data_IF_457965150766
#
_entry.id   IF_457965150766
#
_cell.length_a   1.000
_cell.length_b   1.000
_cell.length_c   1.000
_cell.angle_alpha   90.00
_cell.angle_beta   90.00
_cell.angle_gamma   90.00
#
_symmetry.space_group_name_H-M   'P 1'
#
loop_
_entity.id
_entity.type
_entity.pdbx_description
1 polymer ?
#
# COMPACT_ATOMS: atom_id res chain seq x y z
N UNK A 1 13.66 39.73 45.01
CA UNK A 1 14.01 38.57 45.15
C UNK A 1 13.29 37.78 44.33
N UNK A 2 11.30 38.24 43.79
CA UNK A 2 10.46 37.43 43.38
C UNK A 2 10.47 38.18 41.87
N UNK A 3 11.27 38.87 41.40
CA UNK A 3 11.19 38.96 39.49
C UNK A 3 11.65 38.05 39.18
N UNK A 4 12.87 37.42 39.03
CA UNK A 4 13.44 36.32 38.21
C UNK A 4 13.11 35.30 38.69
N UNK A 5 12.25 34.80 40.11
CA UNK A 5 11.89 33.61 39.96
C UNK A 5 10.25 33.87 38.69
N UNK A 6 9.91 34.59 38.83
CA UNK A 6 8.44 34.38 38.12
C UNK A 6 8.50 34.58 36.68
N UNK A 7 9.82 35.35 36.13
CA UNK A 7 10.07 34.77 34.97
C UNK A 7 10.55 33.65 34.26
N UNK A 8 11.18 32.90 35.36
CA UNK A 8 11.51 31.18 34.79
C UNK A 8 11.12 30.31 34.81
N UNK A 9 9.77 30.51 36.05
CA UNK A 9 8.16 29.75 35.84
C UNK A 9 7.62 30.17 34.52
N UNK A 10 7.52 31.52 33.87
CA UNK A 10 6.70 32.03 32.56
C UNK A 10 7.47 31.19 31.69
N UNK A 11 8.64 31.25 31.57
CA UNK A 11 9.98 30.47 30.44
C UNK A 11 9.26 29.53 30.05
N UNK A 12 9.61 28.44 31.42
CA UNK A 12 9.17 27.15 31.49
C UNK A 12 7.86 26.22 31.16
N UNK A 13 6.57 27.62 31.51
CA UNK A 13 5.46 27.06 30.60
C UNK A 13 5.47 27.21 29.46
N UNK A 14 6.01 27.91 28.62
CA UNK A 14 5.90 28.33 27.44
C UNK A 14 6.49 27.33 26.62
N UNK A 15 8.03 26.82 27.17
CA UNK A 15 8.45 25.65 26.55
C UNK A 15 7.64 24.13 26.61
N UNK A 16 7.07 23.92 27.60
CA UNK A 16 6.24 22.59 28.07
C UNK A 16 5.21 23.17 26.85
N UNK A 17 4.34 24.11 26.73
CA UNK A 17 3.15 24.08 25.90
C UNK A 17 3.59 24.23 24.39
N UNK A 18 5.15 24.43 24.05
CA UNK A 18 5.14 24.11 22.08
C UNK A 18 5.61 22.32 22.39
N UNK A 19 6.16 21.71 23.34
CA UNK A 19 6.13 20.32 23.02
C UNK A 19 4.72 19.53 22.79
N UNK A 20 4.24 19.80 23.02
CA UNK A 20 2.59 18.89 23.23
C UNK A 20 1.71 18.97 21.86
N UNK A 21 2.34 19.63 20.75
CA UNK A 21 1.66 19.70 19.15
C UNK A 21 2.15 19.09 18.03
N UNK A 22 2.79 17.72 18.43
CA UNK A 22 2.93 16.96 17.45
C UNK A 22 2.50 15.95 17.81
N UNK A 23 1.44 15.35 17.46
CA UNK A 23 0.85 14.42 16.89
C UNK A 23 0.95 13.78 15.83
N UNK A 24 1.72 12.71 16.06
CA UNK A 24 1.73 12.20 14.41
C UNK A 24 0.18 11.59 13.60
N UNK A 25 -0.13 12.77 12.41
CA UNK A 25 -0.84 12.61 11.83
C UNK A 25 -1.24 11.55 11.25
N UNK A 26 -2.19 10.63 11.36
CA UNK A 26 -2.56 9.02 11.25
C UNK A 26 -2.43 9.25 9.79
N UNK A 27 -1.65 8.20 9.27
CA UNK A 27 -1.49 9.19 7.54
C UNK A 27 -2.58 8.25 7.15
N UNK A 28 -3.41 9.30 6.26
CA UNK A 28 -4.25 8.86 5.41
C UNK A 28 -4.07 7.78 4.11
N UNK A 29 -4.99 6.76 4.29
CA UNK A 29 -4.76 5.54 3.08
C UNK A 29 -4.67 6.49 1.72
N UNK A 30 -3.85 6.51 1.16
CA UNK A 30 -3.69 7.35 0.02
C UNK A 30 -4.52 6.12 -0.98
N UNK A 31 -5.86 6.33 -2.06
CA UNK A 31 -5.86 5.74 -2.97
C UNK A 31 -4.61 4.92 -3.85
N UNK A 32 -4.46 3.81 -4.24
CA UNK A 32 -3.60 3.46 -5.22
C UNK A 32 -4.33 3.06 -6.62
N UNK A 33 -3.94 3.54 -7.54
CA UNK A 33 -4.39 2.34 -8.52
C UNK A 33 -3.97 1.47 -9.29
N UNK A 34 -3.58 0.08 -9.56
CA UNK A 34 -3.19 -0.61 -10.38
C UNK A 34 -3.53 -1.27 -11.29
N UNK A 35 -3.30 -1.39 -12.45
CA UNK A 35 -3.07 -1.99 -13.25
C UNK A 35 -2.30 -2.90 -13.85
N UNK A 36 -2.32 -4.13 -13.82
CA UNK A 36 -1.20 -5.29 -14.04
C UNK A 36 -2.09 -6.37 -15.19
N UNK A 37 -0.45 -6.65 -15.72
CA UNK A 37 -0.46 -7.83 -16.49
C UNK A 37 0.25 -9.16 -16.19
N UNK A 38 -0.48 -9.85 -16.61
CA UNK A 38 -0.05 -11.27 -16.56
C UNK A 38 0.25 -11.97 -17.61
N UNK A 39 1.52 -12.26 -17.68
CA UNK A 39 2.17 -12.83 -18.92
C UNK A 39 2.37 -14.31 -18.85
N UNK A 40 2.13 -15.07 -19.73
CA UNK A 40 2.72 -16.62 -20.12
C UNK A 40 3.25 -16.92 -20.84
N UNK A 41 4.31 -17.53 -20.97
CA UNK A 41 5.08 -18.16 -22.63
C UNK A 41 5.01 -16.93 -23.47
N UNK A 42 4.49 -15.28 -23.01
CA UNK A 42 4.62 -14.04 -24.14
C UNK A 42 3.07 -14.28 -24.57
N UNK A 43 2.10 -14.69 -23.84
CA UNK A 43 0.78 -14.87 -23.77
C UNK A 43 0.15 -14.26 -22.85
N UNK A 44 -0.32 -12.95 -22.94
CA UNK A 44 -1.52 -12.39 -22.18
C UNK A 44 -2.50 -13.24 -21.33
N UNK A 45 -2.65 -13.54 -20.14
CA UNK A 45 -3.66 -14.41 -19.63
C UNK A 45 -4.54 -13.80 -18.75
N UNK A 46 -4.25 -12.52 -18.40
CA UNK A 46 -5.00 -11.91 -17.29
C UNK A 46 -4.34 -10.39 -17.50
N UNK A 47 -5.56 -9.65 -16.69
CA UNK A 47 -4.98 -7.56 -16.62
C UNK A 47 -6.21 -7.35 -15.49
N UNK A 48 -5.73 -7.55 -14.69
CA UNK A 48 -6.85 -7.19 -13.40
C UNK A 48 -6.66 -5.71 -13.18
N UNK A 49 -7.66 -4.27 -13.13
CA UNK A 49 -7.51 -3.52 -12.55
C UNK A 49 -8.14 -3.41 -11.24
N UNK A 50 -7.45 -2.95 -10.37
CA UNK A 50 -7.68 -2.98 -8.78
C UNK A 50 -7.37 -1.54 -8.42
N UNK A 51 -8.24 -1.45 -7.65
CA UNK A 51 -8.07 -0.27 -6.41
C UNK A 51 -8.00 -0.28 -5.23
N UNK A 52 -7.06 -0.03 -4.82
CA UNK A 52 -6.84 0.10 -3.27
C UNK A 52 -6.04 0.88 -2.41
N UNK A 53 -5.65 0.67 -1.42
CA UNK A 53 -5.44 2.20 -0.47
C UNK A 53 -4.09 1.19 0.46
N UNK A 54 -2.92 2.24 0.83
CA UNK A 54 -1.93 2.25 1.25
C UNK A 54 -2.17 1.59 2.42
N UNK A 55 -1.43 0.09 2.59
CA UNK A 55 -1.53 -0.77 3.91
C UNK A 55 -2.57 -1.81 3.88
N UNK A 56 -3.75 -1.99 2.56
CA UNK A 56 -4.54 -2.52 2.99
C UNK A 56 -4.12 -3.73 1.14
N UNK A 57 -4.23 -5.27 1.52
CA UNK A 57 -4.08 -5.96 0.59
C UNK A 57 -5.41 -6.03 -0.63
N UNK A 58 -4.86 -5.84 -1.18
CA UNK A 58 -5.91 -6.20 -2.43
C UNK A 58 -5.45 -7.74 -2.79
N UNK A 59 -6.86 -8.29 -3.27
CA UNK A 59 -6.67 -9.66 -4.06
C UNK A 59 -7.53 -9.55 -5.23
N UNK A 60 -6.98 -10.03 -6.59
CA UNK A 60 -8.23 -10.41 -7.75
C UNK A 60 -8.03 -11.74 -8.11
N UNK A 61 -9.11 -12.68 -7.83
CA UNK A 61 -9.11 -13.76 -8.10
C UNK A 61 -10.35 -13.89 -9.42
N UNK A 62 -9.91 -15.00 -10.77
CA UNK A 62 -10.43 -15.72 -11.49
C UNK A 62 -10.87 -16.71 -11.68
N UNK A 63 -12.47 -17.21 -11.55
CA UNK A 63 -12.73 -18.12 -11.29
C UNK A 63 -13.75 -18.79 -12.26
N UNK A 64 -13.48 -20.05 -12.94
CA UNK A 64 -14.86 -20.48 -13.65
C UNK A 64 -15.94 -20.51 -12.98
N UNK A 65 -17.52 -20.75 -13.64
CA UNK A 65 -18.40 -21.32 -12.36
C UNK A 65 -18.05 -22.65 -12.38
N UNK A 66 -18.23 -23.09 -10.91
CA UNK A 66 -18.32 -24.81 -11.26
C UNK A 66 -17.00 -25.05 -10.92
N UNK A 67 -15.79 -24.22 -10.86
CA UNK A 67 -14.24 -25.36 -10.86
C UNK A 67 -13.65 -24.84 -9.22
N UNK A 68 -13.29 -26.16 -8.88
CA UNK A 68 -12.92 -26.30 -7.63
C UNK A 68 -11.50 -25.34 -7.43
N UNK A 69 -10.62 -24.86 -8.72
CA UNK A 69 -9.91 -24.11 -8.18
C UNK A 69 -9.51 -22.60 -9.42
N UNK A 70 -9.76 -21.68 -8.73
CA UNK A 70 -9.30 -20.63 -9.32
C UNK A 70 -8.13 -20.51 -10.90
N UNK A 71 -8.70 -19.78 -11.67
CA UNK A 71 -7.82 -19.31 -12.86
C UNK A 71 -6.84 -18.94 -12.75
N UNK A 72 -6.95 -17.85 -11.87
CA UNK A 72 -5.54 -17.30 -11.38
C UNK A 72 -6.25 -17.08 -9.64
N UNK A 73 -4.91 -16.68 -9.29
CA UNK A 73 -5.07 -15.32 -7.76
C UNK A 73 -4.42 -14.89 -7.71
N UNK A 74 -4.01 -13.17 -8.04
CA UNK A 74 -3.23 -12.18 -7.77
C UNK A 74 -3.51 -11.47 -6.00
N UNK A 75 -1.95 -11.67 -5.48
CA UNK A 75 -2.23 -10.33 -4.35
C UNK A 75 -1.55 -9.55 -4.29
N UNK A 76 -2.02 -8.20 -3.65
CA UNK A 76 -0.80 -7.09 -4.12
C UNK A 76 -0.77 -6.78 -2.43
N UNK A 77 0.38 -6.11 -1.77
CA UNK A 77 0.05 -5.76 -0.50
C UNK A 77 1.05 -4.92 -1.17
N UNK A 78 0.50 -3.18 -0.81
CA UNK A 78 1.35 -1.94 -0.91
C UNK A 78 0.89 -1.58 0.50
N UNK A 79 2.80 -1.15 0.57
CA UNK A 79 3.53 -0.45 1.87
C UNK A 79 4.10 0.86 1.82
N UNK A 80 3.32 1.77 2.12
CA UNK A 80 4.53 3.04 1.65
C UNK A 80 5.82 2.77 2.52
N UNK A 81 6.62 3.68 1.88
CA UNK A 81 8.21 3.25 2.26
C UNK A 81 8.80 4.61 1.77
N UNK A 82 9.01 5.84 2.87
CA UNK A 82 9.37 7.37 2.55
C UNK A 82 8.25 7.94 1.61
N UNK A 83 8.79 8.45 0.39
CA UNK A 83 8.35 8.95 -0.57
C UNK A 83 7.90 8.11 -1.77
N UNK A 84 8.04 6.31 -1.59
CA UNK A 84 7.77 5.72 -2.36
C UNK A 84 7.01 4.59 -1.40
N UNK A 85 5.95 3.83 -2.58
CA UNK A 85 5.64 2.65 -1.84
C UNK A 85 6.54 1.14 -2.77
N UNK A 86 6.65 -0.10 -1.45
CA UNK A 86 6.86 -0.97 -1.91
C UNK A 86 5.64 -2.27 -1.84
N UNK A 87 5.53 -2.73 -3.32
CA UNK A 87 5.02 -3.48 -3.73
C UNK A 87 5.14 -4.70 -3.72
N UNK A 88 4.54 -5.69 -2.71
CA UNK A 88 4.64 -6.97 -2.29
C UNK A 88 3.73 -7.74 -3.07
N UNK A 89 3.94 -9.37 -3.76
CA UNK A 89 3.18 -9.31 -5.00
C UNK A 89 3.37 -11.09 -4.69
N UNK A 90 2.21 -11.44 -4.60
CA UNK A 90 2.07 -13.14 -4.77
C UNK A 90 1.30 -13.20 -6.09
N UNK A 91 1.17 -14.38 -7.42
CA UNK A 91 1.02 -14.83 -8.07
C UNK A 91 0.61 -16.31 -8.17
N UNK A 92 -0.84 -16.83 -7.68
CA UNK A 92 -0.71 -18.55 -7.91
C UNK A 92 -1.36 -18.85 -9.49
N UNK A 93 -1.00 -20.06 -10.18
CA UNK A 93 -1.58 -19.69 -11.13
C UNK A 93 -1.64 -21.46 -11.23
N UNK A 94 -2.95 -22.05 -10.68
CA UNK A 94 -2.67 -23.65 -10.15
C UNK A 94 -2.96 -24.55 -11.55
N UNK A 95 -2.89 -24.29 -12.79
CA UNK A 95 -2.58 -25.03 -13.91
C UNK A 95 -1.73 -24.90 -14.86
N UNK A 96 -0.69 -23.86 -14.36
CA UNK A 96 0.46 -23.55 -14.54
C UNK A 96 1.63 -24.28 -14.37
N UNK A 97 2.50 -24.86 -16.18
CA UNK A 97 4.13 -25.05 -15.65
C UNK A 97 4.72 -24.41 -16.56
N UNK A 98 5.97 -24.08 -16.28
CA UNK A 98 6.76 -23.19 -16.92
C UNK A 98 6.45 -21.54 -16.26
N UNK A 99 6.94 -20.84 -17.05
CA UNK A 99 7.72 -19.04 -16.82
C UNK A 99 6.47 -18.56 -16.73
N UNK A 100 6.13 -17.03 -15.44
CA UNK A 100 4.99 -16.08 -15.95
C UNK A 100 5.67 -15.30 -15.26
N UNK A 101 5.10 -13.92 -15.66
CA UNK A 101 5.76 -12.27 -15.49
C UNK A 101 4.50 -12.00 -15.59
N UNK A 102 5.14 -10.90 -14.76
CA UNK A 102 4.42 -9.58 -14.28
C UNK A 102 4.59 -8.01 -15.23
N UNK A 103 3.95 -7.36 -15.27
CA UNK A 103 3.98 -6.30 -15.70
C UNK A 103 2.84 -5.24 -15.23
N UNK A 104 3.31 -4.49 -14.21
CA UNK A 104 2.96 -2.94 -13.42
C UNK A 104 2.94 -1.87 -14.58
N UNK A 105 1.47 -1.50 -15.30
CA UNK A 105 1.11 -0.57 -16.03
C UNK A 105 1.35 1.12 -14.97
N UNK A 106 1.85 1.82 -15.33
CA UNK A 106 1.63 3.02 -14.80
C UNK A 106 0.68 4.10 -15.89
N UNK A 107 0.42 5.31 -14.98
CA UNK A 107 -0.41 5.95 -15.79
C UNK A 107 -2.00 5.40 -16.19
N UNK A 108 -2.39 4.47 -16.05
CA UNK A 108 -3.53 3.99 -16.19
C UNK A 108 -4.64 4.56 -15.23
N UNK A 109 -6.08 5.17 -15.24
CA UNK A 109 -6.94 5.62 -14.60
C UNK A 109 -8.48 4.80 -15.07
#
# INVERSE_FOLDING_TARGET
MYRTFRNVVAGLALLLGLACGVMPSSAVAEPLYFAVEVWREGRLVAQPKLLGETGRTLRAERRRPGAPLADYRLVLMPRADGESFLLQLDLLLPEAKGHSELALLHGQQ
#
